data_IF_361222815621
#
_entry.id   IF_361222815621
#
_cell.length_a   1.000
_cell.length_b   1.000
_cell.length_c   1.000
_cell.angle_alpha   90.00
_cell.angle_beta   90.00
_cell.angle_gamma   90.00
#
_symmetry.space_group_name_H-M   'P 1'
#
loop_
_entity.id
_entity.type
_entity.pdbx_description
1 polymer ?
#
# COMPACT_ATOMS: atom_id res chain seq x y z
N UNK A 1 15.39 -19.17 25.16
CA UNK A 1 15.25 -17.94 24.90
C UNK A 1 16.23 -17.09 24.29
N UNK A 2 18.15 -17.29 25.05
CA UNK A 2 19.28 -16.91 24.40
C UNK A 2 19.11 -17.07 22.78
N UNK A 3 18.57 -17.86 22.36
CA UNK A 3 18.77 -18.02 20.78
C UNK A 3 17.52 -17.63 19.86
N UNK A 4 16.33 -17.30 20.77
CA UNK A 4 15.18 -16.72 20.08
C UNK A 4 15.58 -14.67 20.19
N UNK A 5 16.07 -14.16 20.79
CA UNK A 5 16.98 -13.19 20.82
C UNK A 5 18.04 -12.60 19.85
N UNK A 6 18.87 -14.31 19.58
CA UNK A 6 19.84 -14.22 18.62
C UNK A 6 19.16 -13.79 17.07
N UNK A 7 18.43 -14.58 17.28
CA UNK A 7 17.60 -14.96 15.84
C UNK A 7 16.97 -13.67 15.38
N UNK A 8 15.72 -12.59 16.36
CA UNK A 8 15.95 -11.43 16.03
C UNK A 8 16.10 -10.68 15.78
N UNK A 9 17.40 -10.68 16.24
CA UNK A 9 18.45 -9.71 15.85
C UNK A 9 19.25 -9.96 14.76
N UNK A 10 19.35 -10.85 13.95
CA UNK A 10 19.33 -11.45 12.79
C UNK A 10 18.30 -11.06 11.93
N UNK A 11 17.45 -11.16 12.27
CA UNK A 11 16.37 -10.69 11.17
C UNK A 11 16.26 -8.71 11.20
N UNK A 12 16.36 -8.56 12.23
CA UNK A 12 16.80 -7.31 12.30
C UNK A 12 17.95 -6.53 11.32
N UNK A 13 19.10 -7.01 11.58
CA UNK A 13 20.17 -6.90 10.74
C UNK A 13 19.92 -6.98 9.36
N UNK A 14 19.52 -8.34 8.86
CA UNK A 14 18.88 -8.45 7.53
C UNK A 14 17.88 -7.19 6.90
N UNK A 15 17.49 -7.09 7.24
CA UNK A 15 15.85 -6.09 6.97
C UNK A 15 16.08 -4.59 7.11
N UNK A 16 17.05 -4.70 7.98
CA UNK A 16 17.58 -3.30 8.16
C UNK A 16 18.68 -2.93 6.88
N UNK A 17 19.75 -4.06 6.87
CA UNK A 17 20.57 -3.85 5.82
C UNK A 17 20.07 -3.69 4.38
N UNK A 18 19.19 -4.20 4.16
CA UNK A 18 18.26 -4.71 2.70
C UNK A 18 17.64 -3.38 2.00
N UNK A 19 17.08 -2.65 3.70
CA UNK A 19 16.19 -1.33 3.33
C UNK A 19 15.28 -1.30 2.57
N UNK A 20 14.64 -2.87 1.84
CA UNK A 20 13.34 -2.71 1.17
C UNK A 20 12.51 -4.06 1.56
N UNK A 21 11.53 -4.46 1.70
CA UNK A 21 10.84 -5.15 1.54
C UNK A 21 11.82 -7.01 1.01
N UNK A 22 11.97 -7.68 1.98
CA UNK A 22 12.25 -9.19 1.56
C UNK A 22 11.28 -9.78 1.80
N UNK A 23 11.32 -11.28 1.06
CA UNK A 23 10.16 -12.54 0.66
C UNK A 23 9.85 -13.00 1.96
N UNK A 24 9.06 -13.81 2.58
CA UNK A 24 8.71 -14.10 3.77
C UNK A 24 9.76 -15.61 3.22
N UNK A 25 9.83 -16.05 1.82
CA UNK A 25 10.31 -17.54 1.59
C UNK A 25 12.34 -16.98 1.44
N UNK A 26 12.94 -16.06 1.33
CA UNK A 26 14.03 -15.48 1.23
C UNK A 26 14.75 -15.65 2.57
N UNK A 27 13.98 -15.30 3.95
CA UNK A 27 14.25 -15.18 5.20
C UNK A 27 13.79 -16.72 5.85
N UNK A 28 13.08 -17.70 5.10
CA UNK A 28 13.04 -18.75 5.88
C UNK A 28 14.44 -19.62 5.09
N UNK A 29 14.69 -19.68 4.14
CA UNK A 29 15.76 -19.81 3.04
C UNK A 29 17.39 -19.59 3.99
N UNK A 30 17.58 -18.16 4.27
CA UNK A 30 18.62 -17.82 5.28
C UNK A 30 18.72 -18.29 6.66
N UNK A 31 17.75 -18.69 7.36
CA UNK A 31 17.28 -18.19 8.94
C UNK A 31 16.97 -20.54 9.21
N UNK A 32 16.83 -20.84 8.02
CA UNK A 32 16.56 -22.22 8.15
C UNK A 32 15.37 -22.59 9.46
N UNK A 33 14.24 -22.10 9.12
CA UNK A 33 13.29 -21.69 9.85
C UNK A 33 11.95 -22.39 8.88
N UNK A 34 11.24 -22.94 9.65
CA UNK A 34 9.95 -22.99 9.44
C UNK A 34 8.98 -22.14 9.05
N UNK A 35 8.14 -21.89 8.01
CA UNK A 35 7.59 -20.51 7.55
C UNK A 35 6.24 -19.88 8.51
N UNK A 36 5.72 -20.92 9.60
CA UNK A 36 5.11 -20.92 10.00
C UNK A 36 5.70 -19.69 11.39
N UNK A 37 6.62 -20.81 12.11
CA UNK A 37 7.77 -19.93 13.00
C UNK A 37 8.15 -19.13 12.74
N UNK A 38 8.51 -18.87 11.82
CA UNK A 38 9.05 -17.19 11.43
C UNK A 38 8.44 -16.43 11.15
N UNK A 39 7.00 -16.64 10.74
CA UNK A 39 6.24 -15.48 10.85
C UNK A 39 5.37 -15.14 11.80
N UNK A 40 5.51 -16.07 12.75
CA UNK A 40 5.24 -16.00 14.29
C UNK A 40 5.97 -14.78 14.79
N UNK A 41 7.64 -15.37 14.93
CA UNK A 41 8.40 -14.73 15.00
C UNK A 41 8.18 -13.23 15.13
N UNK A 42 8.58 -12.70 13.35
CA UNK A 42 7.61 -11.64 12.85
C UNK A 42 7.15 -11.07 13.63
N UNK A 43 5.53 -11.20 13.52
CA UNK A 43 4.41 -10.96 14.16
C UNK A 43 4.80 -10.02 15.74
N UNK A 44 5.39 -10.97 16.32
CA UNK A 44 5.67 -10.75 17.81
C UNK A 44 6.67 -9.65 17.97
N UNK A 45 7.91 -9.59 16.58
CA UNK A 45 8.65 -8.48 16.08
C UNK A 45 8.23 -7.22 16.31
N UNK A 46 7.38 -7.17 15.56
CA UNK A 46 5.88 -5.76 14.63
C UNK A 46 5.02 -5.42 16.23
N UNK A 47 4.69 -6.13 16.75
CA UNK A 47 4.27 -6.20 18.30
C UNK A 47 5.10 -5.44 19.04
N UNK A 48 6.32 -5.90 19.52
CA UNK A 48 7.35 -5.44 20.29
C UNK A 48 8.19 -3.69 19.53
N UNK A 49 7.93 -3.53 18.34
CA UNK A 49 8.34 -2.60 18.07
C UNK A 49 7.26 -1.28 17.58
N UNK A 50 6.37 -1.84 18.00
CA UNK A 50 4.71 -1.06 17.84
C UNK A 50 5.04 -0.69 19.57
N UNK A 51 4.88 -1.53 20.64
CA UNK A 51 4.90 -0.90 21.57
C UNK A 51 5.90 -0.39 22.38
N UNK A 52 6.71 -0.14 21.83
CA UNK A 52 8.11 0.54 22.60
C UNK A 52 7.81 2.07 21.75
N UNK A 53 7.54 3.08 22.28
CA UNK A 53 7.27 4.26 22.30
C UNK A 53 8.81 5.04 21.89
N UNK A 54 10.03 4.96 22.45
CA UNK A 54 11.16 5.44 22.31
C UNK A 54 11.55 5.18 20.49
N UNK A 55 11.11 3.71 20.11
CA UNK A 55 11.60 3.61 18.78
C UNK A 55 10.55 4.52 17.79
N UNK A 56 11.60 4.92 16.75
CA UNK A 56 11.09 5.50 15.12
C UNK A 56 10.89 5.07 14.50
N UNK A 57 11.43 3.43 14.30
CA UNK A 57 11.43 2.76 13.58
C UNK A 57 9.56 1.18 13.44
N UNK A 58 9.39 0.57 12.91
CA UNK A 58 8.49 -0.37 12.85
C UNK A 58 8.99 -1.62 11.42
N UNK A 59 8.14 -2.37 11.61
CA UNK A 59 8.51 -3.40 11.08
C UNK A 59 7.30 -3.53 10.32
N UNK A 60 6.57 -3.35 9.08
CA UNK A 60 5.63 -3.74 8.06
C UNK A 60 5.62 -5.60 7.46
N UNK A 61 4.75 -5.53 7.20
CA UNK A 61 4.02 -6.77 6.31
C UNK A 61 3.74 -6.17 4.93
N UNK A 62 4.09 -6.56 3.84
CA UNK A 62 3.93 -6.50 2.55
C UNK A 62 3.66 -7.25 1.32
N UNK A 63 2.12 -8.27 1.35
CA UNK A 63 2.49 -8.91 0.17
C UNK A 63 3.33 -10.35 0.33
N UNK A 64 3.03 -10.84 1.88
CA UNK A 64 4.59 -11.86 2.21
C UNK A 64 5.28 -11.43 2.35
N UNK A 65 5.76 -10.03 2.65
CA UNK A 65 7.37 -9.57 2.29
C UNK A 65 7.63 -8.90 3.79
N UNK A 66 8.66 -8.68 4.45
CA UNK A 66 8.57 -7.96 5.61
C UNK A 66 9.88 -6.90 5.62
N UNK A 67 9.56 -6.27 6.10
CA UNK A 67 10.69 -4.43 5.65
C UNK A 67 10.50 -3.74 6.93
N UNK A 68 11.76 -3.20 7.39
CA UNK A 68 12.20 -2.04 8.68
C UNK A 68 11.49 -0.93 7.90
N UNK A 69 10.68 0.30 8.85
CA UNK A 69 10.19 1.28 8.16
C UNK A 69 10.38 2.43 9.09
N UNK A 70 10.01 3.50 9.02
CA UNK A 70 10.09 5.00 9.99
C UNK A 70 8.26 4.78 10.21
N UNK A 71 8.31 4.71 11.89
CA UNK A 71 6.97 5.44 11.74
C UNK A 71 6.04 6.28 11.54
N UNK A 72 4.61 6.46 11.28
CA UNK A 72 4.33 7.59 11.20
C UNK A 72 4.43 8.99 11.70
N UNK A 73 4.46 8.86 12.74
CA UNK A 73 4.41 9.65 13.77
C UNK A 73 6.11 10.73 13.85
N UNK A 74 6.98 10.24 13.34
CA UNK A 74 8.64 10.55 12.88
C UNK A 74 8.80 11.50 11.55
N UNK A 75 7.35 11.46 10.75
CA UNK A 75 7.05 11.75 9.47
C UNK A 75 7.33 13.27 8.88
N UNK A 76 6.88 14.16 9.85
CA UNK A 76 7.65 15.23 9.89
C UNK A 76 8.88 15.57 10.43
N UNK A 77 9.86 15.04 10.31
CA UNK A 77 10.96 15.16 11.06
C UNK A 77 11.84 14.77 9.99
N UNK A 78 11.55 13.43 9.50
CA UNK A 78 11.92 12.66 8.54
C UNK A 78 11.83 13.47 6.76
N UNK A 79 10.70 14.05 6.99
CA UNK A 79 10.58 14.47 5.62
C UNK A 79 11.37 16.12 5.58
N UNK A 80 11.46 16.41 6.47
CA UNK A 80 12.36 18.04 6.68
C UNK A 80 13.59 17.68 6.77
N UNK A 81 14.23 16.81 6.11
CA UNK A 81 15.79 16.35 5.83
C UNK A 81 15.58 15.90 4.22
N UNK A 82 14.69 14.99 3.98
CA UNK A 82 14.33 14.16 2.71
C UNK A 82 13.89 15.40 1.52
N UNK A 83 13.11 16.23 1.76
CA UNK A 83 12.61 17.65 0.60
C UNK A 83 13.52 18.01 -0.12
N UNK A 84 13.88 17.98 -1.44
CA UNK A 84 12.19 17.73 -2.54
C UNK A 84 12.70 17.31 -3.56
N UNK A 85 11.79 17.09 -4.56
CA UNK A 85 10.91 17.91 -5.43
C UNK A 85 9.53 17.57 -5.24
N UNK A 86 8.78 18.59 -5.62
CA UNK A 86 7.38 18.86 -5.74
C UNK A 86 6.29 17.79 -4.99
N UNK A 87 5.80 17.79 -4.27
CA UNK A 87 4.61 16.89 -3.59
C UNK A 87 3.71 16.46 -5.20
N UNK A 88 4.09 15.16 -5.54
CA UNK A 88 3.37 14.38 -5.96
C UNK A 88 1.72 13.83 -5.08
N UNK A 89 0.99 14.70 -5.49
CA UNK A 89 -0.66 14.55 -5.26
C UNK A 89 -1.16 14.15 -6.33
N UNK A 90 -1.58 13.16 -5.77
CA UNK A 90 -2.99 12.24 -6.25
C UNK A 90 -3.97 13.66 -6.28
N UNK A 91 -4.80 13.57 -8.08
CA UNK A 91 -5.63 14.72 -8.09
C UNK A 91 -6.71 13.24 -8.23
N UNK A 92 -7.74 13.95 -8.21
CA UNK A 92 -9.31 13.23 -7.92
C UNK A 92 -9.38 12.25 -9.17
N UNK A 93 -9.22 12.31 -10.29
CA UNK A 93 -8.82 11.60 -11.72
C UNK A 93 -7.60 10.41 -11.17
N UNK A 94 -6.89 10.95 -10.37
CA UNK A 94 -5.85 9.46 -10.23
C UNK A 94 -6.35 8.75 -9.43
N UNK A 95 -7.16 9.60 -7.94
CA UNK A 95 -7.55 8.73 -6.89
C UNK A 95 -8.78 7.66 -7.52
N UNK A 96 -9.62 7.63 -8.24
CA UNK A 96 -10.52 7.53 -9.20
C UNK A 96 -10.20 6.22 -9.97
N UNK A 97 -9.22 6.58 -10.48
CA UNK A 97 -8.49 5.30 -11.35
C UNK A 97 -7.67 4.34 -10.69
N UNK A 98 -7.29 5.03 -9.36
CA UNK A 98 -6.35 3.93 -8.58
C UNK A 98 -7.53 3.37 -7.95
N UNK A 99 -8.52 3.76 -7.24
CA UNK A 99 -9.15 2.73 -6.74
C UNK A 99 -9.78 1.97 -7.78
N UNK A 100 -10.33 2.03 -8.87
CA UNK A 100 -10.76 1.06 -9.59
C UNK A 100 -9.62 -0.14 -9.97
N UNK A 101 -8.25 0.34 -10.46
CA UNK A 101 -7.58 -0.75 -10.51
C UNK A 101 -6.97 -1.59 -9.06
N UNK A 102 -7.22 -0.47 -7.86
CA UNK A 102 -7.10 -1.83 -6.36
C UNK A 102 -8.09 -2.69 -6.12
N UNK A 103 -9.50 -2.14 -6.89
CA UNK A 103 -10.50 -3.47 -6.45
C UNK A 103 -10.76 -4.30 -7.44
N UNK A 104 -10.36 -3.86 -8.73
CA UNK A 104 -11.11 -4.84 -9.89
C UNK A 104 -9.44 -5.09 -10.61
N UNK A 105 -8.23 -5.45 -10.05
CA UNK A 105 -7.36 -6.35 -10.27
C UNK A 105 -7.47 -7.27 -10.22
N UNK A 106 -6.89 -8.05 -11.38
CA UNK A 106 -6.03 -7.96 -12.85
C UNK A 106 -7.11 -7.18 -13.48
N UNK A 107 -7.51 -5.63 -14.20
CA UNK A 107 -7.77 -5.01 -14.84
C UNK A 107 -6.87 -4.49 -16.62
N UNK A 108 -7.87 -3.94 -17.34
CA UNK A 108 -7.16 -3.44 -18.58
C UNK A 108 -7.61 -2.07 -18.40
N UNK A 109 -7.25 -1.12 -19.16
CA UNK A 109 -7.19 0.25 -19.51
C UNK A 109 -8.79 0.19 -20.00
N UNK A 110 -9.42 -0.57 -20.94
CA UNK A 110 -11.03 -0.59 -21.66
C UNK A 110 -11.50 -0.79 -20.49
N UNK A 111 -11.71 -1.83 -19.46
CA UNK A 111 -12.35 -1.91 -18.74
C UNK A 111 -12.54 -0.44 -17.56
N UNK A 112 -11.24 0.02 -17.37
CA UNK A 112 -11.08 0.93 -16.37
C UNK A 112 -12.09 1.95 -17.27
N UNK A 113 -11.94 2.69 -18.36
CA UNK A 113 -12.81 3.68 -19.38
C UNK A 113 -14.16 3.32 -19.10
N UNK A 114 -14.24 2.19 -19.57
CA UNK A 114 -16.01 2.29 -19.95
C UNK A 114 -16.35 2.18 -17.75
N UNK A 115 -16.09 1.98 -16.79
CA UNK A 115 -16.34 2.21 -15.85
C UNK A 115 -16.40 3.62 -15.02
N UNK A 116 -14.81 4.59 -15.71
CA UNK A 116 -15.39 5.85 -15.85
C UNK A 116 -15.92 6.54 -16.79
N UNK A 117 -16.17 6.00 -17.75
CA UNK A 117 -16.92 6.66 -18.60
C UNK A 117 -16.25 7.51 -19.51
N UNK A 118 -14.66 7.95 -19.26
CA UNK A 118 -13.90 8.96 -19.74
C UNK A 118 -12.33 7.82 -20.12
N UNK A 119 -11.78 8.74 -20.74
CA UNK A 119 -10.73 8.12 -21.00
C UNK A 119 -9.42 8.60 -19.55
N UNK A 120 -8.26 7.57 -19.50
CA UNK A 120 -7.63 6.96 -18.07
C UNK A 120 -5.94 7.44 -18.83
N UNK A 121 -5.65 7.27 -19.74
CA UNK A 121 -4.41 7.43 -20.39
C UNK A 121 -3.49 8.43 -19.22
N UNK A 122 -3.69 9.31 -19.04
CA UNK A 122 -3.24 10.68 -17.95
C UNK A 122 -2.82 9.66 -16.78
N UNK A 123 -3.51 9.27 -15.84
CA UNK A 123 -4.15 8.81 -14.97
C UNK A 123 -3.33 7.74 -14.64
N UNK A 124 -3.59 6.60 -15.57
CA UNK A 124 -2.94 5.30 -15.51
C UNK A 124 -1.58 5.29 -15.75
N UNK A 125 -0.97 6.32 -16.68
CA UNK A 125 0.68 6.74 -16.95
C UNK A 125 1.21 7.60 -15.83
N UNK A 126 0.62 8.37 -15.06
CA UNK A 126 1.07 8.64 -13.70
C UNK A 126 1.14 7.72 -12.30
N UNK A 127 -0.11 7.03 -12.36
CA UNK A 127 -0.37 5.81 -11.21
C UNK A 127 1.49 5.10 -11.35
N UNK A 128 1.96 4.91 -12.70
CA UNK A 128 2.77 4.10 -12.89
C UNK A 128 4.20 4.16 -12.87
N UNK A 129 4.18 5.47 -13.09
CA UNK A 129 5.40 6.42 -12.77
C UNK A 129 5.51 6.79 -11.22
N UNK A 130 4.48 6.85 -10.71
CA UNK A 130 4.57 6.86 -9.53
C UNK A 130 4.88 5.21 -8.30
N UNK A 131 4.98 4.48 -9.44
CA UNK A 131 5.21 2.93 -8.92
C UNK A 131 3.75 2.84 -8.21
N UNK A 132 2.48 3.49 -8.11
CA UNK A 132 1.41 2.96 -7.19
C UNK A 132 0.55 1.73 -8.54
N UNK A 133 0.96 1.99 -9.61
CA UNK A 133 0.24 0.83 -10.38
C UNK A 133 1.51 0.25 -11.29
N UNK A 134 1.66 -0.97 -11.16
CA UNK A 134 2.33 -1.87 -12.20
C UNK A 134 1.51 -2.51 -13.88
N UNK A 135 2.02 -3.23 -14.68
CA UNK A 135 1.53 -4.06 -15.42
C UNK A 135 2.10 -5.92 -15.33
N UNK A 136 0.98 -6.15 -15.03
CA UNK A 136 1.04 -7.40 -14.93
C UNK A 136 1.29 -8.07 -15.78
N UNK A 137 1.20 -7.74 -17.46
CA UNK A 137 1.08 -8.66 -18.69
C UNK A 137 -0.06 -7.82 -19.53
N UNK A 138 -0.48 -9.02 -20.52
CA UNK A 138 -1.06 -8.97 -21.70
C UNK A 138 -2.38 -10.22 -22.21
N UNK A 139 -3.62 -9.97 -21.99
CA UNK A 139 -4.50 -10.59 -22.19
C UNK A 139 -4.43 -11.54 -23.54
N UNK A 140 -4.32 -12.64 -23.70
CA UNK A 140 -4.32 -13.30 -25.07
C UNK A 140 -6.12 -13.26 -24.94
N UNK A 141 -6.15 -11.74 -26.14
CA UNK A 141 -7.53 -11.80 -26.84
C UNK A 141 -7.00 -10.67 -27.97
N UNK A 142 -7.89 -10.26 -28.47
CA UNK A 142 -8.12 -9.76 -29.87
C UNK A 142 -7.41 -8.14 -29.05
N UNK A 143 -5.94 -7.93 -29.83
CA UNK A 143 -5.83 -6.48 -29.30
C UNK A 143 -4.62 -6.64 -28.27
N UNK A 144 -4.60 -7.60 -27.37
CA UNK A 144 -3.52 -8.30 -26.57
C UNK A 144 -3.38 -7.14 -25.55
N UNK A 145 -4.83 -6.48 -24.95
CA UNK A 145 -4.65 -4.99 -23.77
C UNK A 145 -3.70 -5.53 -22.64
N UNK A 146 -2.68 -4.56 -21.91
CA UNK A 146 -2.03 -4.31 -21.09
C UNK A 146 -3.25 -4.83 -20.11
N UNK A 147 -2.95 -5.12 -19.12
CA UNK A 147 -3.55 -5.18 -17.59
C UNK A 147 -2.79 -4.84 -16.85
N UNK A 148 -3.37 -4.48 -15.14
CA UNK A 148 -2.94 -2.94 -14.83
C UNK A 148 -3.11 -4.35 -13.38
N UNK A 149 -2.23 -3.90 -12.05
CA UNK A 149 -2.23 -3.64 -11.02
C UNK A 149 -1.78 -3.43 -10.07
N UNK A 150 -2.02 -3.30 -8.70
CA UNK A 150 -1.15 -2.48 -7.75
C UNK A 150 0.23 -3.17 -7.40
N UNK A 151 1.27 -2.49 -6.64
CA UNK A 151 2.17 -2.46 -6.25
C UNK A 151 2.81 -2.79 -4.44
N UNK A 152 3.35 -2.79 -4.01
CA UNK A 152 4.24 -3.12 -2.98
C UNK A 152 4.36 -1.50 -1.99
N UNK A 153 4.22 -0.28 -3.16
CA UNK A 153 4.82 0.97 -2.70
C UNK A 153 3.16 1.27 -2.92
N UNK A 154 1.88 0.79 -3.46
CA UNK A 154 0.71 1.07 -2.84
C UNK A 154 0.18 0.84 -1.79
N UNK A 155 0.31 -0.60 -1.13
CA UNK A 155 0.43 -1.29 0.20
C UNK A 155 0.74 -0.55 1.49
N UNK A 156 2.35 0.14 0.77
CA UNK A 156 2.73 1.29 1.28
C UNK A 156 2.21 2.44 2.42
N UNK A 157 1.71 2.63 1.17
CA UNK A 157 1.18 4.08 1.22
C UNK A 157 0.02 4.04 1.75
N UNK A 158 -0.89 2.90 1.40
CA UNK A 158 -2.40 2.95 1.88
C UNK A 158 -2.09 2.15 3.74
N UNK A 159 -1.02 1.47 4.12
CA UNK A 159 -0.75 1.59 5.52
C UNK A 159 -1.61 -0.35 5.28
N UNK A 160 -2.21 -1.14 4.25
CA UNK A 160 -2.48 -2.17 4.61
C UNK A 160 -1.35 -3.46 4.02
N UNK A 161 -1.44 -4.41 4.44
CA UNK A 161 -0.50 -5.62 4.32
C UNK A 161 -0.63 -6.55 2.96
N UNK A 162 -2.26 -6.45 1.98
CA UNK A 162 -2.19 -7.11 1.29
C UNK A 162 -3.45 -6.14 0.76
N UNK A 163 -3.83 -6.88 -0.98
CA UNK A 163 -5.00 -6.49 -1.09
C UNK A 163 -6.51 -6.37 -0.50
N UNK A 164 -6.75 -7.99 0.08
CA UNK A 164 -7.82 -8.43 1.24
C UNK A 164 -7.94 -7.21 1.65
N UNK A 165 -6.72 -6.56 2.44
CA UNK A 165 -7.43 -5.80 3.33
C UNK A 165 -7.81 -4.72 3.21
N UNK A 166 -8.04 -4.60 2.00
CA UNK A 166 -8.86 -3.24 1.55
C UNK A 166 -10.26 -3.05 2.01
N UNK A 167 -10.99 -1.92 2.45
CA UNK A 167 -12.30 -2.37 2.80
C UNK A 167 -12.77 -2.34 1.90
N UNK A 168 -13.96 -3.26 1.98
CA UNK A 168 -15.06 -3.65 1.31
C UNK A 168 -16.38 -2.63 0.29
N UNK A 169 -16.31 -2.69 -0.94
CA UNK A 169 -17.40 -1.35 -1.44
C UNK A 169 -18.89 -1.90 -1.36
N UNK A 170 -19.22 -2.39 0.27
CA UNK A 170 -20.39 -2.98 0.36
C UNK A 170 -21.47 -1.75 0.45
N UNK A 171 -22.47 -1.67 0.21
CA UNK A 171 -23.31 -0.17 0.22
C UNK A 171 -23.61 0.16 1.21
N UNK A 172 -22.70 -0.05 2.49
CA UNK A 172 -22.81 0.81 3.44
C UNK A 172 -21.85 1.90 3.43
N UNK A 173 -20.91 1.58 2.62
CA UNK A 173 -19.72 2.49 2.71
C UNK A 173 -20.17 3.76 1.33
N UNK A 174 -21.02 2.70 0.29
CA UNK A 174 -21.65 3.89 -0.49
C UNK A 174 -23.01 5.07 0.44
N UNK A 175 -23.33 4.12 0.98
CA UNK A 175 -24.55 4.99 2.02
C UNK A 175 -23.72 6.26 2.74
N UNK A 176 -22.27 6.12 3.45
CA UNK A 176 -21.44 6.80 3.96
C UNK A 176 -21.08 7.73 3.36
N UNK A 177 -20.45 7.78 2.17
CA UNK A 177 -20.26 8.29 0.93
C UNK A 177 -21.45 9.87 0.51
N UNK A 178 -22.28 8.98 0.02
CA UNK A 178 -23.65 9.52 -0.17
C UNK A 178 -23.88 10.38 0.97
N UNK A 179 -24.22 10.15 2.43
CA UNK A 179 -24.17 11.00 3.57
C UNK A 179 -23.24 12.07 3.36
N UNK A 180 -21.74 12.13 3.34
CA UNK A 180 -21.29 12.84 3.79
C UNK A 180 -21.07 13.96 2.14
N UNK A 181 -21.59 13.39 1.56
CA UNK A 181 -21.41 14.46 -0.13
C UNK A 181 -22.74 14.98 0.15
N UNK A 182 -24.10 14.76 0.63
CA UNK A 182 -24.78 15.15 1.04
C UNK A 182 -24.91 16.64 2.14
N UNK A 183 -23.90 16.46 3.32
CA UNK A 183 -23.75 17.01 4.24
C UNK A 183 -23.34 18.27 3.71
N UNK A 184 -22.25 18.08 2.82
CA UNK A 184 -21.48 18.78 2.07
C UNK A 184 -22.08 19.86 0.85
N UNK A 185 -22.88 19.53 0.29
CA UNK A 185 -23.48 19.96 -0.67
C UNK A 185 -25.10 20.98 0.35
N UNK A 186 -25.37 20.29 1.07
CA UNK A 186 -26.33 21.11 2.25
C UNK A 186 -25.74 22.26 2.92
N UNK A 187 -24.60 21.86 3.35
CA UNK A 187 -23.77 23.52 3.96
C UNK A 187 -23.38 24.12 3.03
N UNK A 188 -23.39 23.73 1.47
CA UNK A 188 -22.98 25.15 0.44
C UNK A 188 -24.50 25.58 0.36
N UNK A 189 -25.31 25.20 -0.13
CA UNK A 189 -26.42 25.70 0.35
C UNK A 189 -27.19 26.58 1.35
N UNK A 190 -26.41 26.47 1.84
CA UNK A 190 -26.87 27.24 3.31
C UNK A 190 -25.91 28.54 3.69
N UNK A 191 -25.87 29.09 2.15
CA UNK A 191 -25.27 31.22 2.17
C UNK A 191 -26.07 31.63 3.02
N UNK A 192 -26.04 32.30 4.23
CA UNK A 192 -27.23 33.41 4.33
C UNK A 192 -26.94 34.26 4.00
N UNK A 193 -27.99 34.84 3.26
CA UNK A 193 -28.54 36.43 2.65
C UNK A 193 -27.69 37.42 3.27
#
# INVERSE_FOLDING_TARGET
MEDKKKIKGIIEAILFTMGRAVPLEQLTAVLEMDRESLRELLLEMKEEYNKEEARGICLIELDDSWQICTKIETYDYVRKLVSQPKKRSLTDVMLETLSIIAYKQPVTKQEIEAIRGVKCDFAVNKLVEYKLVKELGRLDTIGKPIVFGTTEEFLRCFGVSSIEELPDIDEVTKQSFMEEAMEEVAESLNVPV
#
